data_IF_101965055277
#
_entry.id   IF_101965055277
#
_cell.length_a   1.000
_cell.length_b   1.000
_cell.length_c   1.000
_cell.angle_alpha   90.00
_cell.angle_beta   90.00
_cell.angle_gamma   90.00
#
_symmetry.space_group_name_H-M   'P 1'
#
loop_
_entity.id
_entity.type
_entity.pdbx_description
1 polymer ?
#
# COMPACT_ATOMS: atom_id res chain seq x y z
N UNK A 1 -15.80 -3.17 -4.75
CA UNK A 1 -15.35 -1.30 -4.70
C UNK A 1 -13.60 -1.54 -4.31
N UNK A 2 -13.42 -1.29 -2.95
CA UNK A 2 -11.89 -1.31 -2.45
C UNK A 2 -10.98 -1.82 -3.05
N UNK A 3 -10.91 -3.20 -3.82
CA UNK A 3 -10.20 -3.92 -4.09
C UNK A 3 -10.09 -3.44 -5.85
N UNK A 4 -11.08 -3.15 -6.51
CA UNK A 4 -11.16 -2.85 -7.82
C UNK A 4 -10.17 -1.75 -7.92
N UNK A 5 -10.68 -0.58 -7.09
CA UNK A 5 -10.72 0.56 -7.15
C UNK A 5 -8.99 1.00 -6.89
N UNK A 6 -8.30 -0.02 -6.01
CA UNK A 6 -7.06 0.00 -5.74
C UNK A 6 -5.95 -0.56 -6.37
N UNK A 7 -6.27 -1.97 -7.22
CA UNK A 7 -5.79 -2.55 -8.42
C UNK A 7 -5.82 -1.69 -9.80
N UNK A 8 -7.00 -0.80 -10.04
CA UNK A 8 -6.85 0.03 -11.04
C UNK A 8 -5.85 0.98 -10.86
N UNK A 9 -5.43 1.80 -9.62
CA UNK A 9 -4.92 3.07 -8.87
C UNK A 9 -2.86 2.26 -9.28
N UNK A 10 -3.24 1.01 -8.94
CA UNK A 10 -1.75 0.55 -9.30
C UNK A 10 -1.60 0.03 -10.75
N UNK A 11 -2.49 -0.50 -11.42
CA UNK A 11 -2.12 -0.48 -13.03
C UNK A 11 -2.07 1.46 -13.07
N UNK A 12 -2.18 2.54 -12.97
CA UNK A 12 -2.60 3.85 -13.36
C UNK A 12 -0.86 4.25 -12.68
N UNK A 13 -0.29 3.80 -11.81
CA UNK A 13 0.99 3.98 -11.40
C UNK A 13 2.27 2.79 -11.97
N UNK A 14 1.82 1.63 -11.96
CA UNK A 14 2.24 1.44 -13.27
C UNK A 14 2.95 1.95 -14.59
N UNK A 15 1.58 2.43 -15.29
CA UNK A 15 2.03 3.09 -16.23
C UNK A 15 2.19 4.55 -16.36
N UNK A 16 2.50 4.94 -15.19
CA UNK A 16 3.51 6.19 -14.72
C UNK A 16 4.57 6.17 -14.80
N UNK A 17 4.80 5.17 -13.90
CA UNK A 17 6.49 4.63 -13.83
C UNK A 17 7.13 4.05 -15.12
N UNK A 18 6.33 3.10 -15.92
CA UNK A 18 6.86 2.66 -17.44
C UNK A 18 6.96 3.55 -18.45
N UNK A 19 6.07 4.48 -18.67
CA UNK A 19 6.04 5.10 -19.72
C UNK A 19 6.44 6.27 -19.36
N UNK A 20 6.10 7.08 -18.21
CA UNK A 20 5.90 8.47 -18.30
C UNK A 20 7.45 8.49 -17.35
N UNK A 21 8.51 7.62 -16.24
CA UNK A 21 9.04 7.83 -15.70
C UNK A 21 8.92 8.10 -14.93
N UNK A 22 7.80 8.82 -13.60
CA UNK A 22 7.40 9.40 -12.99
C UNK A 22 7.28 8.64 -11.64
N UNK A 23 7.90 8.84 -10.87
CA UNK A 23 7.36 8.21 -9.45
C UNK A 23 6.36 9.07 -8.61
N UNK A 24 5.53 8.22 -7.65
CA UNK A 24 4.20 9.31 -7.31
C UNK A 24 4.61 9.64 -6.17
N UNK A 25 5.49 9.15 -5.16
CA UNK A 25 6.33 9.22 -3.71
C UNK A 25 5.13 10.00 -2.82
N UNK A 26 3.90 9.71 -3.07
CA UNK A 26 2.60 10.01 -1.77
C UNK A 26 1.15 9.36 -2.32
N UNK A 27 1.72 8.31 -2.15
CA UNK A 27 0.12 7.15 -2.52
C UNK A 27 -0.34 6.93 -1.37
N UNK A 28 -1.50 7.48 -0.85
CA UNK A 28 -2.70 7.41 0.33
C UNK A 28 -3.33 7.66 -0.24
N UNK A 29 -5.10 7.17 0.61
CA UNK A 29 -6.53 6.74 -0.03
C UNK A 29 -6.95 8.06 -0.32
N UNK A 30 -6.44 9.18 -0.05
CA UNK A 30 -6.87 10.92 -0.60
C UNK A 30 -6.46 10.72 -2.07
N UNK A 31 -5.48 10.12 -2.78
CA UNK A 31 -4.61 10.20 -3.57
C UNK A 31 -5.59 9.52 -5.04
N UNK A 32 -6.09 8.33 -4.22
CA UNK A 32 -7.03 7.12 -4.84
C UNK A 32 -8.67 7.68 -5.14
N UNK A 33 -9.05 7.81 -6.05
CA UNK A 33 -10.61 7.91 -6.05
C UNK A 33 -11.03 7.38 -6.98
N UNK A 34 -12.47 6.87 -6.48
CA UNK A 34 -13.36 5.92 -7.35
C UNK A 34 -14.24 6.41 -8.26
N UNK A 35 -13.87 6.11 -9.55
CA UNK A 35 -14.31 6.51 -10.51
C UNK A 35 -16.02 6.09 -10.90
N UNK A 36 -16.87 6.91 -11.74
CA UNK A 36 -17.57 5.89 -12.52
C UNK A 36 -16.84 4.86 -13.62
N UNK A 37 -17.02 4.21 -13.93
CA UNK A 37 -16.66 2.90 -15.18
C UNK A 37 -17.41 3.06 -16.13
N UNK A 38 -18.37 3.66 -16.43
CA UNK A 38 -18.71 4.16 -17.75
C UNK A 38 -18.86 5.26 -18.15
N UNK A 39 -17.94 6.42 -17.53
CA UNK A 39 -17.37 7.27 -17.80
C UNK A 39 -16.03 7.50 -17.56
N UNK A 40 -15.53 6.69 -17.22
CA UNK A 40 -13.97 6.52 -16.53
C UNK A 40 -13.06 5.45 -17.58
N UNK A 41 -13.75 4.82 -18.69
CA UNK A 41 -13.33 3.74 -19.37
C UNK A 41 -12.92 2.36 -19.35
N UNK A 42 -14.07 1.96 -18.14
CA UNK A 42 -14.45 1.26 -17.53
C UNK A 42 -13.38 0.94 -15.96
N UNK A 43 -12.52 1.91 -15.62
CA UNK A 43 -11.96 2.07 -14.44
C UNK A 43 -12.57 2.04 -13.10
N UNK A 44 -12.24 1.77 -12.35
CA UNK A 44 -13.18 1.70 -10.73
C UNK A 44 -12.08 2.69 -10.05
N UNK A 45 -10.74 2.83 -9.68
CA UNK A 45 -9.86 4.04 -9.55
C UNK A 45 -9.29 4.73 -10.42
N UNK A 46 -9.17 6.00 -10.11
CA UNK A 46 -8.00 6.48 -10.75
C UNK A 46 -7.00 7.54 -9.82
N UNK A 47 -5.46 7.18 -9.90
CA UNK A 47 -4.84 8.00 -9.19
C UNK A 47 -4.68 9.17 -9.53
N UNK A 48 -4.48 10.10 -8.56
CA UNK A 48 -4.14 11.49 -8.74
C UNK A 48 -3.55 12.16 -7.83
N UNK A 49 -2.77 13.70 -8.05
CA UNK A 49 -2.36 14.43 -7.42
C UNK A 49 -0.70 14.16 -7.81
N UNK A 50 0.10 14.67 -8.56
CA UNK A 50 1.60 14.49 -8.77
C UNK A 50 2.34 15.74 -8.24
N UNK A 51 1.76 16.93 -7.09
CA UNK A 51 2.70 17.41 -6.87
C UNK A 51 3.41 17.17 -6.26
N UNK A 52 3.66 16.01 -5.44
CA UNK A 52 5.36 15.10 -4.65
C UNK A 52 6.18 14.47 -5.84
N UNK A 53 5.38 14.55 -7.17
CA UNK A 53 5.97 13.61 -8.22
C UNK A 53 7.63 13.46 -8.84
N UNK A 54 8.17 13.04 -9.08
CA UNK A 54 9.29 13.21 -9.78
C UNK A 54 9.80 12.21 -10.73
N UNK A 55 10.44 12.77 -11.82
CA UNK A 55 10.65 12.18 -13.14
C UNK A 55 12.54 11.50 -12.91
N UNK A 56 12.40 10.28 -13.17
CA UNK A 56 13.76 9.71 -12.90
C UNK A 56 14.88 10.37 -13.78
N UNK A 57 15.76 11.17 -13.52
CA UNK A 57 16.68 11.45 -14.09
C UNK A 57 17.06 13.29 -14.16
N UNK A 58 15.71 13.85 -13.22
CA UNK A 58 15.63 14.82 -13.00
C UNK A 58 16.59 15.30 -11.67
N UNK A 59 17.21 16.42 -11.25
CA UNK A 59 17.89 17.16 -10.45
C UNK A 59 17.28 16.55 -9.32
N UNK A 60 16.17 16.72 -9.10
CA UNK A 60 14.98 15.83 -8.00
C UNK A 60 15.45 14.27 -7.51
N UNK A 61 15.67 13.44 -8.50
CA UNK A 61 16.60 12.20 -8.60
C UNK A 61 17.42 12.12 -7.75
N UNK A 62 16.92 11.05 -6.26
CA UNK A 62 17.73 10.73 -5.47
C UNK A 62 18.30 11.85 -4.56
N UNK A 63 17.34 12.87 -4.75
CA UNK A 63 17.18 13.12 -3.29
C UNK A 63 16.68 13.20 -2.17
N UNK A 64 17.51 12.55 -0.83
CA UNK A 64 17.01 12.10 0.06
C UNK A 64 15.92 12.77 0.83
N UNK A 65 14.79 12.54 0.74
CA UNK A 65 13.95 13.17 1.53
C UNK A 65 12.50 12.22 1.73
N UNK A 66 12.39 12.27 3.11
CA UNK A 66 11.32 11.55 3.44
C UNK A 66 9.67 12.16 3.47
N UNK A 67 9.35 12.35 2.19
CA UNK A 67 8.09 12.82 1.89
C UNK A 67 7.35 11.73 1.46
N UNK A 68 5.93 12.35 1.44
CA UNK A 68 4.36 11.78 1.37
C UNK A 68 3.73 11.79 3.10
N UNK A 69 2.88 10.58 2.74
CA UNK A 69 1.76 10.48 3.78
C UNK A 69 1.96 9.73 5.10
N UNK A 70 2.47 10.20 5.62
CA UNK A 70 3.26 9.30 6.83
C UNK A 70 3.24 7.94 7.28
N UNK A 71 1.68 7.50 7.69
CA UNK A 71 1.36 6.12 7.63
C UNK A 71 1.53 5.30 6.70
N UNK A 72 1.53 6.06 5.19
CA UNK A 72 1.85 5.13 3.71
C UNK A 72 3.40 4.96 3.56
N UNK A 73 3.70 5.90 4.15
CA UNK A 73 5.18 5.96 3.58
C UNK A 73 6.06 4.40 3.54
N UNK A 74 6.84 3.77 2.79
CA UNK A 74 7.75 2.91 2.85
C UNK A 74 8.81 2.78 3.93
N UNK A 75 9.19 1.84 4.65
CA UNK A 75 10.13 1.51 5.41
C UNK A 75 11.31 2.23 4.95
N UNK A 76 11.96 2.42 4.01
CA UNK A 76 12.89 2.81 3.67
C UNK A 76 13.09 3.93 3.36
N UNK A 77 11.57 4.73 2.72
CA UNK A 77 11.96 6.23 2.42
C UNK A 77 11.76 6.81 3.79
N UNK A 78 10.87 6.31 5.03
CA UNK A 78 10.99 6.54 6.17
C UNK A 78 12.62 6.93 7.14
N UNK A 79 13.29 6.03 6.64
CA UNK A 79 14.76 6.11 7.09
C UNK A 79 15.28 6.73 5.61
N UNK A 80 14.87 7.64 5.24
CA UNK A 80 15.32 8.58 4.04
C UNK A 80 16.31 7.65 2.85
N UNK A 81 15.90 6.47 3.11
CA UNK A 81 16.58 5.96 1.59
C UNK A 81 15.80 6.42 0.41
N UNK A 82 16.49 7.26 -0.91
CA UNK A 82 15.62 7.24 -1.59
C UNK A 82 14.77 6.65 -2.48
N UNK A 83 13.48 7.17 -3.21
CA UNK A 83 12.32 7.02 -3.10
C UNK A 83 13.11 5.66 -4.54
N UNK A 84 12.00 5.00 -4.91
CA UNK A 84 11.70 4.09 -5.79
C UNK A 84 10.58 3.50 -6.02
N UNK A 85 10.01 3.04 -7.42
CA UNK A 85 8.47 2.51 -8.03
C UNK A 85 7.94 1.22 -7.32
N UNK A 86 9.07 0.74 -6.10
CA UNK A 86 8.93 -0.62 -4.57
C UNK A 86 8.06 0.35 -4.45
N UNK A 87 8.62 1.63 -3.73
CA UNK A 87 8.29 2.21 -2.23
C UNK A 87 6.87 2.68 -2.80
N UNK A 88 6.28 3.45 -3.53
CA UNK A 88 4.90 3.17 -4.12
C UNK A 88 3.95 2.12 -4.00
N UNK A 89 4.87 1.11 -4.64
CA UNK A 89 3.83 0.37 -4.36
C UNK A 89 3.60 -0.59 -2.70
N UNK A 90 4.78 -0.34 -2.04
CA UNK A 90 4.75 -0.73 -0.28
C UNK A 90 3.62 0.08 0.23
N UNK A 91 3.51 1.20 -0.75
CA UNK A 91 2.63 2.43 0.09
C UNK A 91 0.99 2.14 0.17
N UNK A 92 1.38 1.43 -1.44
CA UNK A 92 -0.34 0.91 -1.68
C UNK A 92 -0.79 -0.32 -0.59
N UNK A 93 0.02 -0.97 -0.30
CA UNK A 93 0.00 -2.01 0.29
C UNK A 93 -0.26 -1.16 1.88
N UNK A 94 0.43 -0.65 2.30
CA UNK A 94 0.07 0.16 3.28
C UNK A 94 -1.60 0.80 3.91
N UNK A 95 -1.57 1.36 2.55
CA UNK A 95 -3.20 2.25 1.86
C UNK A 95 -3.98 1.08 1.91
N UNK A 96 -3.99 -0.02 1.80
CA UNK A 96 -4.94 -1.46 1.50
C UNK A 96 -5.15 -1.79 3.68
N UNK A 97 -4.35 -2.32 4.11
CA UNK A 97 -4.11 -2.17 5.49
C UNK A 97 -5.20 -1.67 6.50
N UNK A 98 -4.61 0.05 6.15
CA UNK A 98 -5.04 1.03 6.82
C UNK A 98 -7.01 1.10 6.57
N UNK A 99 -7.20 1.00 5.40
CA UNK A 99 -8.91 0.96 5.09
C UNK A 99 -9.22 -0.14 5.57
N UNK A 100 -8.76 -2.12 6.12
CA UNK A 100 -9.22 -2.85 5.93
C UNK A 100 -9.10 -2.45 7.80
N UNK A 101 -8.22 -1.73 8.71
CA UNK A 101 -8.04 -2.15 9.89
C UNK A 101 -8.07 -0.98 10.63
N UNK A 102 -8.48 0.26 10.08
CA UNK A 102 -8.51 1.53 10.71
C UNK A 102 -9.73 1.86 9.98
N UNK A 103 -9.92 2.06 9.16
CA UNK A 103 -11.42 2.94 8.04
C UNK A 103 -12.48 2.26 8.46
N UNK A 104 -12.52 1.07 8.00
CA UNK A 104 -13.55 0.20 7.75
C UNK A 104 -14.46 0.15 8.95
N UNK A 105 -14.02 0.74 10.58
CA UNK A 105 -14.87 0.76 11.72
C UNK A 105 -15.44 1.57 11.91
N UNK A 106 -15.29 2.86 10.48
CA UNK A 106 -16.37 4.15 10.39
C UNK A 106 -17.87 3.54 9.88
N UNK A 107 -18.71 3.86 11.10
CA UNK A 107 -20.03 3.16 10.98
C UNK A 107 -20.77 3.65 9.52
N UNK A 108 -20.52 4.47 8.82
CA UNK A 108 -21.06 4.90 7.74
C UNK A 108 -20.61 3.75 6.38
N UNK A 109 -19.54 3.06 6.90
CA UNK A 109 -19.61 2.12 5.81
C UNK A 109 -20.22 0.57 5.97
N UNK A 110 -20.94 0.66 7.30
CA UNK A 110 -21.71 -0.69 7.54
C UNK A 110 -20.46 -2.12 7.51
N UNK A 111 -19.50 -1.78 7.97
CA UNK A 111 -18.91 -3.30 7.67
C UNK A 111 -18.27 -4.17 8.72
N UNK A 112 -18.70 -3.25 10.13
CA UNK A 112 -19.03 -4.25 11.03
C UNK A 112 -20.24 -4.42 11.13
N UNK A 113 -20.25 -5.59 12.05
CA UNK A 113 -21.07 -6.67 12.70
C UNK A 113 -21.95 -5.78 13.67
N UNK A 114 -23.26 -5.92 14.52
CA UNK A 114 -23.91 -5.87 15.53
C UNK A 114 -22.65 -6.48 16.44
N UNK A 115 -22.35 -5.69 17.43
CA UNK A 115 -22.24 -5.92 18.80
C UNK A 115 -20.05 -6.70 18.95
N UNK A 116 -19.61 -5.79 17.41
CA UNK A 116 -18.23 -6.28 16.88
C UNK A 116 -17.93 -4.63 16.87
N UNK A 117 -16.40 -4.37 18.07
CA UNK A 117 -15.67 -3.00 18.21
C UNK A 117 -14.60 -3.40 17.27
N UNK A 118 -14.02 -2.05 17.13
CA UNK A 118 -12.66 -1.78 17.25
C UNK A 118 -11.58 -1.75 18.41
N UNK A 119 -10.61 -2.42 17.91
CA UNK A 119 -9.81 -2.20 19.24
C UNK A 119 -9.43 -0.99 20.02
N UNK A 120 -9.45 -1.02 21.20
CA UNK A 120 -9.50 0.68 22.20
C UNK A 120 -7.88 1.37 21.20
N UNK A 121 -7.07 0.69 21.49
CA UNK A 121 -5.77 0.94 21.03
C UNK A 121 -4.88 0.14 19.79
N UNK A 122 -5.74 1.06 19.08
CA UNK A 122 -5.48 0.26 17.30
C UNK A 122 -3.71 0.10 17.28
N UNK A 123 -3.28 -0.45 16.73
CA UNK A 123 -2.11 -0.88 15.87
C UNK A 123 -1.51 -0.03 14.86
N UNK A 124 -2.77 0.40 13.70
CA UNK A 124 -2.76 1.13 12.92
C UNK A 124 -2.60 2.43 13.20
N UNK A 125 -2.68 3.03 14.79
CA UNK A 125 -2.53 4.32 15.09
C UNK A 125 -1.14 4.70 15.09
N UNK A 126 -0.37 3.81 15.60
CA UNK A 126 1.23 3.83 15.63
C UNK A 126 2.16 4.34 14.28
N UNK A 127 1.39 4.14 12.98
CA UNK A 127 1.79 4.36 12.12
C UNK A 127 1.46 6.05 12.06
N UNK A 128 1.26 6.38 12.78
CA UNK A 128 0.85 8.31 12.55
C UNK A 128 1.42 9.09 13.93
N UNK A 129 2.44 8.67 14.58
CA UNK A 129 2.70 9.16 16.05
C UNK A 129 3.93 8.59 16.09
N UNK A 130 5.19 9.80 16.54
CA UNK A 130 6.61 8.93 16.73
C UNK A 130 7.23 9.48 16.03
N UNK A 131 8.36 9.02 15.80
CA UNK A 131 9.79 9.66 15.19
C UNK A 131 9.87 8.80 13.34
N UNK A 132 10.30 9.25 12.65
CA UNK A 132 10.03 8.55 11.27
C UNK A 132 11.17 6.99 11.70
N UNK A 133 12.23 6.69 12.52
CA UNK A 133 12.76 5.65 12.98
C UNK A 133 11.53 5.08 13.48
N UNK A 134 11.19 5.32 14.75
CA UNK A 134 10.18 4.00 15.01
C UNK A 134 9.35 3.75 14.63
N UNK A 135 8.87 4.48 13.24
CA UNK A 135 7.04 4.37 12.49
C UNK A 135 8.59 2.87 11.37
N UNK A 136 9.55 3.63 11.19
CA UNK A 136 10.22 2.47 10.10
C UNK A 136 10.39 1.30 10.73
N UNK A 137 10.78 1.28 11.80
CA UNK A 137 11.37 -0.22 12.37
C UNK A 137 10.22 -1.16 12.89
N UNK A 138 8.91 -0.27 13.64
CA UNK A 138 7.44 -0.82 13.92
C UNK A 138 6.78 -1.25 12.32
N UNK A 139 7.11 -1.05 11.31
CA UNK A 139 6.08 -1.24 10.08
C UNK A 139 7.67 -2.75 9.93
N UNK A 140 8.79 -2.48 9.88
CA UNK A 140 9.86 -3.46 9.29
C UNK A 140 9.18 -4.57 10.45
N UNK A 141 9.24 -4.67 11.81
CA UNK A 141 8.83 -6.03 12.53
C UNK A 141 6.94 -6.54 12.50
N UNK A 142 6.61 -5.94 11.64
CA UNK A 142 5.19 -6.20 11.16
C UNK A 142 5.32 -6.76 9.73
N UNK A 143 5.98 -6.92 8.61
CA UNK A 143 6.31 -6.98 7.58
C UNK A 143 7.10 -8.09 7.51
N UNK A 144 8.02 -8.23 8.92
CA UNK A 144 9.41 -9.50 8.70
C UNK A 144 8.43 -11.10 9.14
N UNK A 145 7.46 -11.34 9.44
CA UNK A 145 7.32 -12.61 8.91
C UNK A 145 4.84 -12.68 9.02
N UNK A 146 4.58 -13.46 8.41
CA UNK A 146 2.93 -13.73 8.84
C UNK A 146 2.94 -14.01 9.43
N UNK A 147 2.91 -14.38 10.93
CA UNK A 147 2.47 -14.24 11.98
C UNK A 147 2.43 -12.70 12.38
N UNK A 148 3.43 -12.06 12.03
CA UNK A 148 3.37 -10.43 12.73
C UNK A 148 2.20 -9.46 11.67
N UNK A 149 2.32 -10.10 10.61
CA UNK A 149 1.09 -9.34 9.38
C UNK A 149 -0.60 -10.15 10.28
N UNK A 150 -0.30 -11.26 10.31
CA UNK A 150 -1.77 -11.81 10.81
C UNK A 150 -2.20 -10.80 12.36
N UNK A 151 -1.17 -10.77 13.30
CA UNK A 151 -1.45 -9.99 14.72
C UNK A 151 -1.97 -8.68 14.07
N UNK A 152 -1.51 -7.71 12.81
CA UNK A 152 -2.36 -6.63 12.47
C UNK A 152 -3.69 -6.74 11.63
N UNK A 153 -3.82 -7.65 10.63
CA UNK A 153 -4.76 -7.77 10.14
C UNK A 153 -6.21 -8.72 11.49
N UNK A 154 -5.66 -9.40 12.87
CA UNK A 154 -6.76 -10.01 13.70
C UNK A 154 -7.62 -8.15 13.94
N UNK A 155 -7.47 -6.86 13.40
CA UNK A 155 -7.92 -5.72 13.68
C UNK A 155 -8.92 -5.58 12.57
N UNK A 156 -9.13 -6.60 11.63
CA UNK A 156 -10.00 -5.98 10.09
C UNK A 156 -11.44 -6.65 10.85
N UNK A 157 -12.94 -6.22 10.86
CA UNK A 157 -14.32 -6.20 10.65
C UNK A 157 -14.25 -7.52 10.52
N UNK A 158 -14.78 -8.54 10.41
CA UNK A 158 -15.27 -9.79 10.00
C UNK A 158 -15.94 -9.68 8.53
N UNK A 159 -16.48 -8.82 8.23
CA UNK A 159 -16.45 -8.93 6.85
C UNK A 159 -15.14 -8.54 5.87
N UNK A 160 -14.03 -8.47 6.58
CA UNK A 160 -13.08 -8.53 5.68
C UNK A 160 -11.90 -9.82 6.03
N UNK A 161 -12.21 -10.81 6.54
CA UNK A 161 -11.83 -11.89 6.69
C UNK A 161 -11.61 -12.16 5.04
N UNK A 162 -12.53 -11.96 4.43
CA UNK A 162 -12.43 -12.49 2.85
C UNK A 162 -10.77 -11.95 2.03
N UNK A 163 -10.46 -10.38 2.72
CA UNK A 163 -9.43 -9.80 2.13
C UNK A 163 -8.60 -10.12 2.60
N UNK A 164 -7.92 -10.86 3.84
CA UNK A 164 -6.54 -11.33 4.28
C UNK A 164 -5.65 -11.91 3.35
N UNK A 165 -6.34 -13.14 2.47
CA UNK A 165 -4.99 -13.88 1.89
C UNK A 165 -4.61 -13.45 0.66
N UNK A 166 -5.49 -11.85 0.44
CA UNK A 166 -4.90 -11.51 -0.69
C UNK A 166 -3.31 -10.38 0.35
N UNK A 167 -3.62 -9.55 1.28
CA UNK A 167 -3.04 -9.47 2.35
C UNK A 167 -1.63 -10.04 2.37
N UNK A 168 -1.70 -10.98 2.86
CA UNK A 168 -0.49 -12.39 2.81
C UNK A 168 0.15 -12.30 1.50
N UNK A 169 -0.85 -12.26 0.50
CA UNK A 169 0.36 -12.97 -0.75
C UNK A 169 1.08 -11.50 -1.08
N UNK A 170 0.34 -10.43 -1.10
CA UNK A 170 1.10 -9.13 -1.41
C UNK A 170 2.15 -8.99 -0.86
N UNK A 171 2.44 -8.83 1.06
CA UNK A 171 3.20 -9.18 1.52
C UNK A 171 4.54 -10.21 1.01
N UNK A 172 4.17 -11.48 0.72
CA UNK A 172 5.13 -12.46 0.27
C UNK A 172 6.10 -11.76 -1.11
N UNK A 173 5.04 -11.10 -1.52
CA UNK A 173 5.52 -10.31 -2.88
C UNK A 173 6.46 -9.16 -2.78
N UNK A 174 5.80 -8.37 -1.92
CA UNK A 174 6.53 -7.47 -1.56
C UNK A 174 7.90 -7.15 -0.46
N UNK A 175 7.68 -8.26 0.81
CA UNK A 175 8.49 -8.51 1.28
C UNK A 175 9.64 -9.88 1.38
N UNK A 176 9.69 -10.38 0.05
CA UNK A 176 10.41 -11.83 0.18
C UNK A 176 11.13 -12.26 1.14
N UNK A 177 11.11 -13.67 1.42
CA UNK A 177 11.97 -14.15 2.63
C UNK A 177 13.56 -14.62 2.12
N UNK A 178 13.79 -13.62 1.15
CA UNK A 178 15.27 -14.71 0.76
C UNK A 178 16.39 -14.02 1.37
N UNK A 179 16.85 -13.95 2.33
CA UNK A 179 18.05 -13.75 3.55
C UNK A 179 18.00 -12.10 3.50
N UNK A 180 18.91 -12.01 5.06
CA UNK A 180 19.44 -10.63 5.48
C UNK A 180 19.92 -10.08 4.29
N UNK A 181 19.24 -9.05 3.97
CA UNK A 181 19.26 -7.77 3.03
C UNK A 181 18.76 -8.01 1.62
N UNK A 182 17.78 -8.98 1.37
CA UNK A 182 16.57 -8.60 0.39
C UNK A 182 15.08 -8.61 0.59
N UNK A 183 14.88 -8.17 1.94
CA UNK A 183 13.26 -8.04 2.25
C UNK A 183 12.82 -6.41 1.86
N UNK A 184 14.41 -5.34 1.87
CA UNK A 184 14.61 -3.92 1.65
C UNK A 184 15.31 -4.03 0.65
N UNK A 185 14.92 -2.56 -0.78
CA UNK A 185 15.56 -2.24 -1.82
C UNK A 185 14.48 -2.47 -2.63
N UNK A 186 15.10 -2.32 -4.01
CA UNK A 186 14.21 -2.50 -5.28
C UNK A 186 15.23 -3.45 -6.16
N UNK A 187 15.10 -4.65 -5.74
CA UNK A 187 15.86 -6.11 -6.68
C UNK A 187 15.24 -6.66 -7.77
N UNK A 188 14.21 -6.11 -8.01
CA UNK A 188 13.59 -6.60 -9.33
C UNK A 188 14.32 -5.60 -10.77
N UNK A 189 14.84 -6.02 -11.82
CA UNK A 189 15.50 -5.86 -12.91
C UNK A 189 14.42 -5.16 -13.85
N UNK A 190 13.47 -5.85 -13.97
CA UNK A 190 12.23 -5.45 -15.02
C UNK A 190 11.03 -5.07 -13.42
N UNK A 191 10.45 -3.91 -13.40
CA UNK A 191 9.38 -3.72 -12.93
C UNK A 191 8.05 -4.25 -13.26
N UNK A 192 8.07 -4.79 -14.12
CA UNK A 192 6.97 -5.86 -14.28
C UNK A 192 6.86 -7.08 -12.72
N UNK A 193 8.00 -7.52 -12.86
CA UNK A 193 8.51 -8.47 -12.02
C UNK A 193 7.88 -8.56 -10.51
N UNK A 194 7.44 -7.14 -10.32
CA UNK A 194 6.56 -6.82 -9.22
C UNK A 194 5.40 -6.47 -9.78
N UNK A 195 5.18 -5.40 -10.74
CA UNK A 195 3.52 -4.99 -10.63
C UNK A 195 2.84 -6.21 -11.46
N UNK A 196 3.43 -7.17 -12.22
CA UNK A 196 2.68 -8.11 -12.57
C UNK A 196 2.10 -8.94 -11.59
N UNK A 197 2.89 -9.50 -10.16
CA UNK A 197 2.04 -10.74 -9.26
C UNK A 197 1.41 -10.12 -8.53
N UNK A 198 1.37 -8.81 -8.14
CA UNK A 198 0.49 -7.56 -7.09
C UNK A 198 -1.15 -7.33 -7.92
N UNK A 199 -0.77 -7.06 -9.48
CA UNK A 199 -2.02 -6.72 -9.72
C UNK A 199 -2.58 -8.27 -10.17
N UNK A 200 -2.25 -9.24 -10.70
CA UNK A 200 -2.41 -10.91 -10.19
C UNK A 200 -3.08 -10.95 -9.00
N UNK A 201 -2.76 -10.75 -7.61
CA UNK A 201 -3.44 -11.35 -6.44
C UNK A 201 -4.44 -10.08 -6.72
N UNK A 202 -4.81 -9.18 -6.64
CA UNK A 202 -6.03 -8.50 -6.62
C UNK A 202 -6.91 -8.79 -7.73
N UNK A 203 -6.52 -9.29 -8.93
CA UNK A 203 -7.38 -10.02 -10.11
C UNK A 203 -8.23 -11.05 -9.34
N UNK A 204 -7.33 -11.86 -8.84
CA UNK A 204 -7.33 -13.39 -8.16
C UNK A 204 -8.80 -13.04 -7.23
N UNK A 205 -8.48 -11.79 -6.19
CA UNK A 205 -9.13 -12.07 -5.16
C UNK A 205 -10.31 -11.38 -5.16
N UNK A 206 -10.48 -10.37 -6.41
CA UNK A 206 -11.88 -9.86 -7.27
C UNK A 206 -12.65 -10.91 -7.27
N UNK A 207 -12.18 -11.65 -8.41
CA UNK A 207 -12.80 -12.82 -8.79
C UNK A 207 -13.58 -13.67 -7.63
N UNK A 208 -12.96 -13.77 -6.27
CA UNK A 208 -13.71 -14.28 -5.53
C UNK A 208 -14.69 -13.61 -4.87
N UNK A 209 -14.86 -12.71 -4.86
CA UNK A 209 -16.43 -11.49 -3.92
C UNK A 209 -17.48 -11.76 -5.20
#
# INVERSE_FOLDING_TARGET
ELLECERDAIRAHRSLYLKGKILHRDISPHNIIITRPATADGFKGMLIDLDMACTRGSDQDGTSHAVGTLPFMAVEVLLKINHTYRHDVESFFYVLLCMCGREAWDPVKGLAVEGEKQRKESRFRKWHVGTLQDIAELKQGQMVAPETLGNLMSEFPKALEVVKPLCEELREIIFPPKGKNKNYGTPWNNPNDLYGPIIAAFDEAISML
#
